data_IF_935523567706
#
_entry.id   IF_935523567706
#
_cell.length_a   1.000
_cell.length_b   1.000
_cell.length_c   1.000
_cell.angle_alpha   90.00
_cell.angle_beta   90.00
_cell.angle_gamma   90.00
#
_symmetry.space_group_name_H-M   'P 1'
#
loop_
_entity.id
_entity.type
_entity.pdbx_description
1 polymer ?
#
# COMPACT_ATOMS: atom_id res chain seq x y z
N UNK A 1 12.09 -11.01 -9.53
CA UNK A 1 12.29 -10.28 -9.42
C UNK A 1 12.73 -8.99 -8.92
N UNK A 2 13.47 -8.06 -9.42
CA UNK A 2 14.26 -7.04 -8.97
C UNK A 2 13.74 -6.04 -8.07
N UNK A 3 14.05 -5.11 -7.35
CA UNK A 3 13.39 -3.84 -6.33
C UNK A 3 12.99 -2.81 -7.53
N UNK A 4 13.44 -2.60 -8.69
CA UNK A 4 12.93 -1.83 -10.00
C UNK A 4 11.54 -2.30 -10.30
N UNK A 5 11.49 -3.41 -10.55
CA UNK A 5 10.51 -3.59 -11.02
C UNK A 5 9.14 -4.14 -10.11
N UNK A 6 9.52 -4.46 -8.75
CA UNK A 6 8.29 -3.98 -8.02
C UNK A 6 8.05 -2.65 -7.27
N UNK A 7 9.43 -1.73 -7.60
CA UNK A 7 8.48 -0.47 -7.85
C UNK A 7 8.09 0.33 -8.65
N UNK A 8 8.59 -0.31 -10.21
CA UNK A 8 7.68 -0.03 -11.36
C UNK A 8 6.12 -0.39 -11.18
N UNK A 9 6.01 -1.50 -10.65
CA UNK A 9 4.71 -2.40 -10.85
C UNK A 9 3.87 -1.59 -9.36
N UNK A 10 4.61 -1.22 -8.55
CA UNK A 10 4.13 -0.15 -7.32
C UNK A 10 3.48 0.73 -7.97
N UNK A 11 3.91 1.50 -8.40
CA UNK A 11 3.95 2.91 -9.19
C UNK A 11 2.83 2.57 -10.16
N UNK A 12 2.18 1.85 -10.80
CA UNK A 12 1.00 1.70 -11.76
C UNK A 12 0.35 1.46 -11.12
N UNK A 13 0.28 0.59 -10.08
CA UNK A 13 -0.96 0.37 -9.08
C UNK A 13 -1.29 1.36 -8.30
N UNK A 14 -0.33 1.70 -7.35
CA UNK A 14 -0.55 3.14 -6.54
C UNK A 14 -2.33 3.39 -6.96
N UNK A 15 -2.00 4.43 -8.17
CA UNK A 15 -3.40 4.82 -8.61
C UNK A 15 -4.74 4.28 -9.08
N UNK A 16 -4.44 2.78 -9.08
CA UNK A 16 -5.70 2.32 -9.51
C UNK A 16 -7.09 1.95 -9.06
N UNK A 17 -6.46 2.21 -7.22
CA UNK A 17 -8.02 2.40 -6.39
C UNK A 17 -9.21 3.59 -6.85
N UNK A 18 -7.55 5.04 -6.74
CA UNK A 18 -8.21 6.30 -7.02
C UNK A 18 -9.00 5.99 -8.29
N UNK A 19 -8.50 5.50 -9.41
CA UNK A 19 -8.70 5.67 -10.62
C UNK A 19 -10.71 4.86 -10.36
N UNK A 20 -10.31 3.94 -9.76
CA UNK A 20 -11.24 2.62 -9.70
C UNK A 20 -12.46 3.36 -8.90
N UNK A 21 -12.66 4.25 -7.55
CA UNK A 21 -12.94 5.01 -7.20
C UNK A 21 -13.80 5.76 -7.75
N UNK A 22 -13.12 6.63 -8.36
CA UNK A 22 -13.45 7.70 -9.84
C UNK A 22 -14.39 7.26 -10.46
N UNK A 23 -13.96 6.25 -11.33
CA UNK A 23 -14.74 5.41 -12.10
C UNK A 23 -16.27 5.42 -12.14
N UNK A 24 -16.09 4.79 -11.01
CA UNK A 24 -17.78 3.83 -10.27
C UNK A 24 -18.18 5.03 -9.63
N UNK A 25 -18.23 6.08 -9.16
CA UNK A 25 -18.66 7.58 -9.04
C UNK A 25 -19.19 8.14 -10.14
N UNK A 26 -18.64 8.64 -11.06
CA UNK A 26 -18.90 8.71 -12.34
C UNK A 26 -19.73 7.96 -13.29
N UNK A 27 -19.96 6.23 -13.02
CA UNK A 27 -20.40 5.23 -13.25
C UNK A 27 -21.06 4.21 -12.58
N UNK A 28 -22.08 4.90 -11.99
CA UNK A 28 -23.16 3.89 -10.72
C UNK A 28 -23.27 3.01 -10.84
N UNK A 29 -23.53 2.52 -12.21
CA UNK A 29 -24.06 0.69 -12.40
C UNK A 29 -22.74 -0.24 -12.60
N UNK A 30 -21.40 0.34 -12.48
CA UNK A 30 -19.97 -0.26 -12.36
C UNK A 30 -19.63 -0.05 -10.68
N UNK A 31 -20.08 0.22 -9.47
CA UNK A 31 -20.56 0.53 -8.24
C UNK A 31 -20.55 -1.08 -7.67
N UNK A 32 -20.13 -1.83 -7.12
CA UNK A 32 -20.68 -3.03 -6.52
C UNK A 32 -20.59 -4.33 -7.75
N UNK A 33 -19.55 -3.77 -8.91
CA UNK A 33 -19.67 -4.78 -9.86
C UNK A 33 -18.43 -5.80 -9.52
N UNK A 34 -17.97 -6.07 -10.62
CA UNK A 34 -16.75 -7.34 -10.65
C UNK A 34 -15.78 -5.98 -11.02
N UNK A 35 -15.85 -5.07 -11.35
CA UNK A 35 -14.60 -3.95 -11.72
C UNK A 35 -14.43 -3.82 -10.37
N UNK A 36 -14.77 -3.68 -8.98
CA UNK A 36 -14.00 -3.20 -7.63
C UNK A 36 -13.15 -3.88 -7.40
N UNK A 37 -13.14 -5.17 -7.41
CA UNK A 37 -12.50 -6.53 -7.20
C UNK A 37 -11.30 -6.34 -8.07
N UNK A 38 -11.43 -5.90 -9.44
CA UNK A 38 -10.26 -6.05 -10.32
C UNK A 38 -9.36 -4.62 -9.82
N UNK A 39 -9.67 -3.24 -9.63
CA UNK A 39 -9.40 -2.49 -9.17
C UNK A 39 -8.60 -2.28 -7.53
N UNK A 40 -8.95 -3.34 -6.46
CA UNK A 40 -8.20 -3.61 -5.21
C UNK A 40 -7.43 -4.52 -5.73
N UNK A 41 -7.71 -5.42 -6.21
CA UNK A 41 -6.26 -7.23 -7.02
C UNK A 41 -5.27 -5.62 -7.08
N UNK A 42 -5.54 -4.64 -8.23
CA UNK A 42 -4.19 -4.69 -8.90
C UNK A 42 -3.78 -3.37 -7.62
N UNK A 43 -4.22 -3.19 -6.86
CA UNK A 43 -3.40 -1.75 -6.05
C UNK A 43 -3.17 -2.83 -4.85
N UNK A 44 -3.66 -3.50 -4.10
CA UNK A 44 -2.85 -4.33 -3.29
C UNK A 44 -2.06 -5.22 -3.64
N UNK A 45 -1.99 -5.79 -4.97
CA UNK A 45 -0.81 -6.51 -5.44
C UNK A 45 0.27 -4.98 -5.68
N UNK A 46 0.13 -3.84 -5.93
CA UNK A 46 1.30 -3.22 -5.90
C UNK A 46 1.71 -3.17 -4.58
N UNK A 47 0.95 -2.77 -3.59
CA UNK A 47 1.51 -2.33 -2.14
C UNK A 47 2.21 -3.74 -1.64
N UNK A 48 1.71 -4.61 -1.65
CA UNK A 48 2.63 -6.50 -1.82
C UNK A 48 3.85 -5.77 -2.12
N UNK A 49 4.10 -5.58 -3.72
CA UNK A 49 5.09 -5.55 -4.13
C UNK A 49 6.29 -4.52 -3.90
N UNK A 50 5.50 -3.47 -2.71
CA UNK A 50 6.30 -2.35 -2.89
C UNK A 50 6.50 -2.63 -1.01
N UNK A 51 5.81 -3.68 -0.41
CA UNK A 51 6.64 -4.00 1.17
C UNK A 51 7.40 -4.91 0.95
N UNK A 52 7.47 -6.32 -0.17
CA UNK A 52 8.89 -6.37 -0.54
C UNK A 52 9.87 -6.18 -0.69
N UNK A 53 9.90 -4.96 -1.23
CA UNK A 53 11.06 -4.26 -1.69
C UNK A 53 11.72 -3.51 -0.83
N UNK A 54 10.77 -2.80 0.25
CA UNK A 54 10.87 -2.28 1.59
C UNK A 54 11.96 -3.21 2.17
N UNK A 55 10.91 -4.65 2.21
CA UNK A 55 12.01 -5.47 3.43
C UNK A 55 12.95 -5.74 3.05
N UNK A 56 13.28 -5.77 1.54
CA UNK A 56 14.83 -6.33 0.74
C UNK A 56 15.86 -5.24 1.04
N UNK A 57 15.15 -3.86 1.35
CA UNK A 57 16.11 -2.60 1.00
C UNK A 57 16.47 -2.85 2.77
N UNK A 58 15.45 -3.25 3.63
CA UNK A 58 15.87 -3.68 5.22
C UNK A 58 15.13 -1.99 5.77
N UNK A 59 14.44 -1.45 5.29
CA UNK A 59 13.77 0.00 5.60
C UNK A 59 13.76 0.20 7.31
N UNK A 60 13.47 -1.30 8.00
CA UNK A 60 12.97 -1.46 9.15
C UNK A 60 14.02 -1.85 10.29
N UNK A 61 15.70 -1.79 9.36
CA UNK A 61 16.46 -2.55 10.39
C UNK A 61 16.79 -3.94 10.39
N UNK A 62 17.24 -4.35 11.62
CA UNK A 62 17.68 -5.83 11.51
C UNK A 62 16.87 -6.44 12.62
N UNK A 63 16.01 -6.07 13.64
CA UNK A 63 15.45 -6.05 14.57
C UNK A 63 14.28 -7.17 14.18
N UNK A 64 14.46 -8.63 14.85
CA UNK A 64 13.06 -9.02 14.73
C UNK A 64 11.73 -8.65 14.44
N UNK A 65 11.23 -7.75 15.00
CA UNK A 65 9.83 -7.14 15.12
C UNK A 65 10.35 -6.07 13.22
N UNK A 66 11.51 -5.65 13.18
CA UNK A 66 11.50 -5.08 11.70
C UNK A 66 11.40 -5.91 10.67
N UNK A 67 11.53 -7.36 11.00
CA UNK A 67 11.70 -8.43 9.69
C UNK A 67 10.38 -9.09 9.94
N UNK A 68 9.59 -9.37 11.09
CA UNK A 68 8.42 -9.74 11.09
C UNK A 68 7.36 -9.08 10.65
N UNK A 69 7.23 -7.78 10.76
CA UNK A 69 6.22 -6.69 10.92
C UNK A 69 6.05 -7.09 9.41
N UNK A 70 6.67 -6.84 8.03
CA UNK A 70 6.44 -6.73 6.87
C UNK A 70 5.74 -8.14 6.29
N UNK A 71 6.43 -9.46 6.86
CA UNK A 71 5.37 -10.47 7.00
C UNK A 71 3.90 -10.64 7.24
N UNK A 72 3.60 -10.07 8.30
CA UNK A 72 2.57 -10.22 8.98
C UNK A 72 1.21 -9.13 7.84
N UNK A 73 2.23 -8.16 7.84
CA UNK A 73 1.33 -7.01 6.85
C UNK A 73 1.00 -7.95 5.11
N UNK A 74 1.73 -8.35 4.54
CA UNK A 74 1.77 -9.54 3.52
C UNK A 74 1.03 -9.96 3.61
N UNK A 75 0.70 -11.13 5.16
CA UNK A 75 -0.56 -11.83 5.22
C UNK A 75 -1.35 -11.04 5.04
N UNK A 76 -2.17 -10.26 6.01
CA UNK A 76 -3.31 -9.46 5.95
C UNK A 76 -3.11 -8.56 4.67
N UNK A 77 -2.58 -8.51 3.49
CA UNK A 77 -2.57 -7.90 2.22
C UNK A 77 -3.33 -9.13 1.55
N UNK A 78 -2.65 -10.33 1.71
CA UNK A 78 -2.84 -11.23 0.91
C UNK A 78 -4.74 -11.78 1.02
N UNK A 79 -4.93 -12.22 2.46
CA UNK A 79 -6.65 -12.20 3.14
C UNK A 79 -7.33 -11.40 2.49
N UNK A 80 -6.83 -9.86 2.39
CA UNK A 80 -7.97 -8.78 1.90
C UNK A 80 -8.04 -8.90 0.58
N UNK A 81 -6.66 -9.16 -0.46
CA UNK A 81 -6.88 -9.78 -1.46
C UNK A 81 -8.10 -10.90 -2.22
N UNK A 82 -7.86 -12.30 -0.74
CA UNK A 82 -9.32 -13.07 -1.03
C UNK A 82 -10.33 -12.40 -1.43
N UNK A 83 -10.61 -11.35 -0.56
CA UNK A 83 -12.05 -10.52 -0.38
C UNK A 83 -12.12 -9.86 -2.23
N UNK A 84 -11.06 -9.47 -2.58
CA UNK A 84 -11.39 -8.76 -3.66
C UNK A 84 -11.54 -9.82 -5.01
N UNK A 85 -10.75 -11.04 -4.72
CA UNK A 85 -10.99 -12.19 -5.90
C UNK A 85 -12.93 -12.46 -5.72
N UNK A 86 -13.13 -12.58 -4.46
CA UNK A 86 -14.38 -12.94 -4.38
C UNK A 86 -15.42 -11.98 -5.16
N UNK A 87 -14.97 -10.41 -4.84
CA UNK A 87 -15.86 -9.62 -5.46
C UNK A 87 -15.80 -9.58 -6.86
N UNK A 88 -14.64 -9.98 -7.44
CA UNK A 88 -14.68 -10.81 -8.80
C UNK A 88 -15.40 -11.46 -9.70
N UNK A 89 -15.80 -12.39 -8.52
CA UNK A 89 -16.43 -13.48 -8.61
C UNK A 89 -18.02 -13.74 -8.04
N UNK A 90 -18.51 -13.16 -7.31
CA UNK A 90 -19.43 -12.94 -6.94
C UNK A 90 -20.09 -11.40 -6.24
N UNK A 91 -20.09 -10.84 -6.98
CA UNK A 91 -19.93 -9.19 -6.62
C UNK A 91 -20.92 -8.73 -5.41
N UNK A 92 -22.06 -9.44 -5.74
CA UNK A 92 -23.87 -8.91 -5.11
C UNK A 92 -23.60 -9.80 -3.88
N UNK A 93 -22.94 -11.16 -4.15
CA UNK A 93 -22.85 -12.17 -2.70
C UNK A 93 -21.62 -12.03 -1.51
N UNK A 94 -22.01 -11.03 -0.64
CA UNK A 94 -21.43 -10.85 0.72
C UNK A 94 -22.03 -11.23 1.96
N UNK A 95 -21.50 -13.05 2.34
CA UNK A 95 -22.18 -13.45 3.74
C UNK A 95 -21.09 -12.43 4.32
N UNK A 96 -20.99 -13.13 5.92
CA UNK A 96 -20.24 -12.22 7.15
C UNK A 96 -18.88 -13.01 6.50
N UNK A 97 -18.87 -13.90 6.05
CA UNK A 97 -16.89 -14.14 5.53
C UNK A 97 -16.40 -13.47 4.84
N UNK A 98 -17.03 -12.64 3.83
CA UNK A 98 -17.02 -11.37 2.84
C UNK A 98 -16.00 -10.54 3.92
N UNK A 99 -17.13 -10.77 4.81
CA UNK A 99 -16.65 -8.90 5.25
C UNK A 99 -15.53 -9.18 6.10
N UNK A 100 -15.37 -10.33 7.01
CA UNK A 100 -14.58 -10.61 8.16
C UNK A 100 -12.82 -11.05 7.33
N UNK A 101 -12.79 -11.04 6.10
CA UNK A 101 -11.55 -11.12 5.29
C UNK A 101 -11.50 -9.91 5.31
N UNK A 102 -12.28 -9.09 4.33
CA UNK A 102 -12.39 -7.44 4.03
C UNK A 102 -11.58 -7.04 5.13
N UNK A 103 -11.81 -7.36 6.07
CA UNK A 103 -11.17 -6.32 7.37
C UNK A 103 -9.75 -6.29 7.76
N UNK A 104 -9.51 -7.25 6.88
CA UNK A 104 -7.92 -7.56 6.51
C UNK A 104 -7.04 -5.93 5.81
N UNK A 105 -7.97 -5.34 5.33
CA UNK A 105 -7.97 -3.95 4.30
C UNK A 105 -7.54 -3.29 5.48
N UNK A 106 -8.84 -2.68 6.11
CA UNK A 106 -8.20 -1.26 7.33
C UNK A 106 -6.89 -1.99 8.44
N UNK A 107 -6.85 -3.87 8.48
CA UNK A 107 -6.28 -4.01 9.72
C UNK A 107 -4.55 -3.52 8.96
N UNK A 108 -4.72 -3.66 7.77
CA UNK A 108 -3.16 -3.55 7.34
C UNK A 108 -2.82 -2.08 7.24
N UNK A 109 -3.59 -0.98 7.06
CA UNK A 109 -3.47 0.43 6.79
C UNK A 109 -2.91 0.51 8.43
N UNK A 110 -3.32 0.02 9.54
CA UNK A 110 -2.89 0.43 10.68
C UNK A 110 -1.91 -0.22 10.87
N UNK A 111 -1.30 -1.54 10.78
CA UNK A 111 0.19 -2.04 10.45
C UNK A 111 0.78 -0.90 9.40
N UNK A 112 0.57 -0.34 8.53
CA UNK A 112 1.46 0.37 7.72
C UNK A 112 1.81 1.60 8.67
N UNK A 113 0.89 2.49 10.12
CA UNK A 113 1.22 3.12 10.32
C UNK A 113 2.28 2.69 11.23
N UNK A 114 1.95 1.72 11.98
CA UNK A 114 2.97 0.95 12.81
C UNK A 114 4.87 0.80 12.03
N UNK A 115 4.13 0.45 11.09
CA UNK A 115 5.60 0.06 9.78
C UNK A 115 6.23 1.14 9.85
N UNK A 116 5.52 2.62 9.12
CA UNK A 116 6.12 3.58 9.25
C UNK A 116 6.59 4.62 10.46
N UNK A 117 6.39 4.40 11.51
CA UNK A 117 7.02 4.43 12.68
C UNK A 117 8.28 3.69 12.77
N UNK A 118 8.12 2.53 12.68
CA UNK A 118 9.16 1.45 12.98
C UNK A 118 10.58 2.50 11.83
N UNK A 119 10.20 2.97 10.10
CA UNK A 119 10.81 3.21 9.41
C UNK A 119 12.07 4.61 9.88
N UNK A 120 11.09 5.31 10.01
CA UNK A 120 11.29 6.74 10.85
C UNK A 120 12.67 6.31 12.29
N UNK A 121 12.26 5.42 12.70
CA UNK A 121 13.23 5.45 14.22
C UNK A 121 14.41 4.50 13.59
N UNK A 122 13.98 3.10 12.95
CA UNK A 122 15.43 2.77 12.16
C UNK A 122 16.12 3.54 11.20
N UNK A 123 15.78 4.84 10.87
CA UNK A 123 16.64 5.82 10.33
C UNK A 123 17.41 5.03 9.16
N UNK A 124 17.01 4.19 8.17
CA UNK A 124 17.33 3.93 7.59
C UNK A 124 17.34 4.05 5.62
N UNK A 125 16.20 4.74 5.96
CA UNK A 125 15.63 5.61 4.51
C UNK A 125 16.59 7.25 4.47
N UNK A 126 17.09 7.53 3.73
CA UNK A 126 17.57 8.78 3.79
C UNK A 126 16.26 10.10 3.60
N UNK A 127 16.70 11.33 4.22
CA UNK A 127 15.73 12.60 3.95
C UNK A 127 14.23 12.23 4.31
N UNK A 128 13.41 12.69 3.34
CA UNK A 128 12.11 12.62 3.27
C UNK A 128 11.39 11.11 3.04
N UNK A 129 11.96 10.35 2.66
CA UNK A 129 11.68 9.29 2.27
C UNK A 129 11.22 8.44 3.11
N UNK A 130 12.24 8.20 4.24
CA UNK A 130 11.64 7.68 5.59
C UNK A 130 10.39 7.76 6.19
N UNK A 131 9.72 9.00 6.26
CA UNK A 131 7.77 9.77 6.13
C UNK A 131 7.08 8.94 5.43
N UNK A 132 7.32 8.90 4.18
CA UNK A 132 6.85 8.06 3.27
C UNK A 132 5.29 7.27 4.08
N UNK A 133 6.38 5.64 4.64
CA UNK A 133 5.41 5.11 4.65
C UNK A 133 4.57 5.31 5.85
N UNK A 134 5.23 6.17 6.93
CA UNK A 134 4.01 6.88 8.01
C UNK A 134 3.36 7.87 7.00
N UNK A 135 3.19 8.45 6.29
CA UNK A 135 2.06 9.18 5.29
C UNK A 135 0.94 7.89 4.38
N UNK A 136 1.59 6.68 3.92
CA UNK A 136 0.54 5.81 3.92
C UNK A 136 -0.19 5.38 5.39
N UNK A 137 0.51 5.16 5.94
CA UNK A 137 -0.32 4.37 7.22
C UNK A 137 -1.21 5.84 8.19
N UNK A 138 -0.91 6.78 7.65
CA UNK A 138 -1.94 8.10 7.95
C UNK A 138 -3.35 7.47 7.56
N UNK A 139 -3.21 7.31 6.60
CA UNK A 139 -4.37 7.00 5.25
C UNK A 139 -6.06 6.97 6.11
N UNK A 140 -5.69 6.06 6.84
CA UNK A 140 -7.37 5.17 7.76
C UNK A 140 -7.41 6.77 8.52
N UNK A 141 -6.47 7.19 9.45
CA UNK A 141 -6.72 8.41 10.15
C UNK A 141 -7.58 9.74 9.42
N UNK A 142 -6.81 9.90 7.99
CA UNK A 142 -7.30 10.80 7.05
C UNK A 142 -8.87 10.23 6.57
N UNK A 143 -9.01 9.42 6.45
CA UNK A 143 -10.37 8.89 5.82
C UNK A 143 -11.08 9.05 7.05
N UNK A 144 -11.28 8.59 8.22
CA UNK A 144 -12.28 8.77 8.96
C UNK A 144 -12.40 10.34 9.66
N UNK A 145 -10.87 11.21 9.75
CA UNK A 145 -11.46 12.41 9.89
C UNK A 145 -12.07 13.46 8.83
N UNK A 146 -12.15 13.03 7.22
CA UNK A 146 -12.35 13.52 6.54
C UNK A 146 -14.38 13.39 6.21
N UNK A 147 -14.51 12.08 6.64
CA UNK A 147 -15.93 11.71 7.18
C UNK A 147 -17.03 12.03 7.64
N UNK A 148 -16.36 12.93 9.11
CA UNK A 148 -16.84 13.06 10.07
C UNK A 148 -16.65 14.98 10.22
N UNK A 149 -15.66 15.38 9.71
CA UNK A 149 -15.65 16.84 9.61
C UNK A 149 -15.62 17.27 8.46
N UNK A 150 -15.70 16.94 7.21
CA UNK A 150 -15.91 17.54 5.90
C UNK A 150 -17.07 17.12 5.15
N UNK A 151 -17.63 18.09 4.12
CA UNK A 151 -18.68 17.26 2.97
C UNK A 151 -18.11 16.50 2.22
N UNK A 152 -19.44 15.45 1.93
CA UNK A 152 -18.72 14.01 1.22
C UNK A 152 -18.20 14.31 0.21
N UNK A 153 -18.60 15.26 -0.71
CA UNK A 153 -17.55 15.16 -2.16
C UNK A 153 -16.21 15.41 -1.62
N UNK A 154 -16.38 16.15 -0.71
CA UNK A 154 -15.00 17.15 -0.19
C UNK A 154 -13.63 15.88 0.15
N UNK A 155 -14.13 15.42 1.28
CA UNK A 155 -13.82 14.43 1.91
C UNK A 155 -13.45 13.03 0.71
N UNK A 156 -14.53 12.91 0.32
CA UNK A 156 -14.01 11.62 -1.01
C UNK A 156 -13.05 12.12 -1.76
N UNK A 157 -13.08 13.06 -2.18
CA UNK A 157 -11.53 13.53 -3.29
C UNK A 157 -10.41 13.58 -2.69
N UNK A 158 -10.21 14.63 -1.68
CA UNK A 158 -9.23 14.41 -0.89
C UNK A 158 -8.62 13.29 -0.46
N UNK A 159 -9.17 11.52 0.20
CA UNK A 159 -8.70 10.81 0.58
C UNK A 159 -8.38 9.91 -0.83
N UNK A 160 -9.17 10.53 -1.69
CA UNK A 160 -8.96 9.46 -2.89
C UNK A 160 -8.05 10.20 -3.79
N UNK A 161 -7.66 11.44 -3.56
CA UNK A 161 -6.18 12.06 -4.32
C UNK A 161 -4.79 11.77 -2.88
N UNK A 162 -5.00 11.81 -2.02
CA UNK A 162 -4.03 11.58 -0.87
C UNK A 162 -3.61 10.06 -0.99
N UNK A 163 -4.30 9.30 -1.21
CA UNK A 163 -4.11 7.87 -1.00
C UNK A 163 -3.07 7.25 -2.95
N UNK A 164 -3.83 7.98 -4.33
CA UNK A 164 -2.88 8.23 -5.28
C UNK A 164 -1.22 8.54 -4.68
N UNK A 165 -1.63 9.54 -4.01
CA UNK A 165 0.19 10.48 -3.95
C UNK A 165 0.49 9.88 -3.35
N UNK A 166 0.12 9.30 -1.96
CA UNK A 166 0.93 8.73 -0.89
C UNK A 166 1.33 7.11 -0.96
N UNK A 167 0.84 6.28 -1.59
CA UNK A 167 1.49 5.25 -2.31
C UNK A 167 2.36 5.52 -3.79
N UNK A 168 1.75 6.40 -4.51
CA UNK A 168 2.77 6.61 -5.64
C UNK A 168 4.21 7.14 -4.95
N UNK A 169 4.41 7.91 -4.03
CA UNK A 169 5.78 8.37 -3.56
C UNK A 169 6.34 6.96 -2.89
N UNK A 170 5.31 6.37 -2.12
CA UNK A 170 6.02 4.50 -1.77
C UNK A 170 6.75 3.91 -2.84
N UNK A 171 6.47 3.74 -4.19
CA UNK A 171 7.27 3.34 -5.41
C UNK A 171 8.26 3.83 -5.78
N UNK A 172 8.15 5.57 -5.61
CA UNK A 172 9.43 6.03 -5.99
C UNK A 172 10.32 5.90 -4.86
N UNK A 173 10.30 5.93 -3.83
CA UNK A 173 10.96 5.55 -2.57
C UNK A 173 12.20 4.32 -3.02
N UNK A 174 11.07 3.20 -3.41
CA UNK A 174 12.00 1.83 -3.71
C UNK A 174 12.68 2.08 -5.01
N UNK A 175 12.06 3.11 -6.11
CA UNK A 175 12.75 3.57 -7.41
C UNK A 175 14.26 4.19 -7.36
N UNK A 176 14.04 4.65 -6.15
CA UNK A 176 15.56 5.63 -5.81
C UNK A 176 16.03 5.43 -4.86
N UNK A 177 15.92 3.96 -4.02
CA UNK A 177 16.95 3.18 -3.08
C UNK A 177 17.50 2.22 -4.23
N UNK A 178 16.87 2.02 -4.90
CA UNK A 178 17.06 0.31 -5.88
C UNK A 178 18.92 0.21 -5.81
N UNK A 179 19.19 1.22 -6.16
CA UNK A 179 20.64 1.61 -6.48
C UNK A 179 21.31 1.21 -5.93
N UNK A 180 21.90 1.85 -4.52
CA UNK A 180 22.71 1.48 -3.08
C UNK A 180 22.93 0.08 -3.14
N UNK A 181 22.72 -0.75 -3.95
CA UNK A 181 23.14 -2.41 -4.10
C UNK A 181 24.22 -2.21 -4.41
N UNK A 182 24.96 -1.89 -5.33
CA UNK A 182 25.60 -2.48 -6.58
C UNK A 182 27.26 -2.05 -6.38
N UNK A 183 27.34 -0.32 -5.64
CA UNK A 183 28.40 0.18 -5.21
C UNK A 183 28.98 -0.45 -3.69
N UNK A 184 29.37 -1.42 -3.97
CA UNK A 184 30.56 -2.02 -2.74
C UNK A 184 31.00 -3.25 -3.11
N UNK A 185 31.99 -2.80 -3.76
CA UNK A 185 33.24 -3.77 -4.01
C UNK A 185 34.62 -2.64 -3.93
N UNK A 186 35.03 -2.69 -2.68
CA UNK A 186 36.37 -1.98 -2.74
C UNK A 186 37.44 -2.97 -3.14
N UNK A 187 37.63 -2.68 -4.41
CA UNK A 187 39.23 -3.22 -4.80
C UNK A 187 39.94 -3.81 -4.42
N UNK A 188 40.44 -3.88 -2.64
CA UNK A 188 41.90 -4.27 -2.07
C UNK A 188 42.24 -5.31 -2.79
N UNK A 189 43.84 -4.92 -2.71
CA UNK A 189 45.20 -5.48 -3.15
C UNK A 189 45.36 -5.39 -4.55
N UNK A 190 46.15 -4.80 -4.97
CA UNK A 190 47.70 -4.74 -5.02
C UNK A 190 48.24 -3.84 -4.67
#
# INVERSE_FOLDING_TARGET
MNNKTLGVLALLGAPSMAIGIYVEDQFKPLANSWWTGVWGIVYITAWMGSMVALNRIGATGSSRFGRTLPLIMLGTLAIANVSNGWQLVAPTFKPTLFWALDMCWPLSNVLMLIYGITVIVANRLPGWQRFVPLLCGLWLPMALTSKFWLPSELGFSLVTAYSAVAWSLLALVILTNHRSGHAAAPLSHV
#
